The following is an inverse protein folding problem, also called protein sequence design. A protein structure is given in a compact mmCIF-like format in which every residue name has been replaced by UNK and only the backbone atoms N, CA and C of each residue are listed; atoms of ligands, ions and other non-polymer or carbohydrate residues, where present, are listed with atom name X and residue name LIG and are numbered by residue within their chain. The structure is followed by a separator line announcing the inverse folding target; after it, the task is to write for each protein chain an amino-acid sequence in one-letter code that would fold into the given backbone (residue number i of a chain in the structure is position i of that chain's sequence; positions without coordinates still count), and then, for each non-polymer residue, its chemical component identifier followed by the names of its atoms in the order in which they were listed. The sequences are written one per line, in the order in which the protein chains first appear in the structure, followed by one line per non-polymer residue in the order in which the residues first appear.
data_IF_384522840763
#
_entry.id   IF_384522840763
#
_cell.length_a   1.000
_cell.length_b   1.000
_cell.length_c   1.000
_cell.angle_alpha   90.00
_cell.angle_beta   90.00
_cell.angle_gamma   90.00
#
_symmetry.space_group_name_H-M   'P 1'
#
loop_
_entity.id
_entity.type
_entity.pdbx_description
1 polymer ?
#
# COMPACT_ATOMS: atom_id res chain seq x y z
N UNK A 1 16.95 -33.64 11.35
CA UNK A 1 16.82 -32.45 10.75
C UNK A 1 15.37 -32.72 9.67
N UNK A 2 15.73 -33.37 8.25
CA UNK A 2 14.61 -33.29 7.54
C UNK A 2 13.14 -33.43 8.21
N UNK A 3 12.84 -34.53 9.35
CA UNK A 3 11.77 -34.19 10.07
C UNK A 3 11.67 -33.45 10.42
N UNK A 4 11.84 -32.21 11.02
CA UNK A 4 11.41 -31.29 11.78
C UNK A 4 10.86 -30.18 10.02
N UNK A 5 11.16 -30.49 9.28
CA UNK A 5 10.56 -29.72 7.78
C UNK A 5 9.25 -30.42 7.75
N UNK A 6 9.78 -31.93 7.96
CA UNK A 6 7.87 -32.34 7.48
C UNK A 6 7.07 -31.91 8.33
N UNK A 7 7.26 -31.96 9.62
CA UNK A 7 6.34 -31.96 10.46
C UNK A 7 6.12 -30.11 10.94
N UNK A 8 6.86 -29.30 10.45
CA UNK A 8 6.00 -27.90 10.09
C UNK A 8 6.01 -27.90 8.90
N UNK A 9 5.94 -28.61 7.98
CA UNK A 9 5.29 -28.25 6.61
C UNK A 9 4.33 -27.26 6.53
N UNK A 10 3.11 -27.87 6.91
CA UNK A 10 1.76 -26.63 7.23
C UNK A 10 2.00 -25.29 7.34
N UNK A 11 2.52 -24.95 9.06
CA UNK A 11 3.06 -24.12 9.10
C UNK A 11 3.95 -23.17 8.23
N UNK A 12 5.12 -23.67 7.65
CA UNK A 12 5.66 -23.00 6.70
C UNK A 12 4.98 -23.05 5.16
N UNK A 13 3.92 -23.32 4.58
CA UNK A 13 3.02 -22.95 3.87
C UNK A 13 2.15 -22.04 4.50
N UNK A 14 1.68 -21.96 5.38
CA UNK A 14 0.51 -21.15 6.05
C UNK A 14 1.49 -19.73 6.23
N UNK A 15 2.40 -19.08 6.77
CA UNK A 15 3.13 -18.66 7.17
C UNK A 15 3.70 -17.85 5.39
N UNK A 16 3.96 -18.89 3.93
CA UNK A 16 4.45 -17.88 3.10
C UNK A 16 3.36 -17.60 2.60
N UNK A 17 2.30 -18.29 2.38
CA UNK A 17 0.70 -17.22 2.27
C UNK A 17 0.62 -16.06 2.83
N UNK A 18 0.90 -15.67 3.81
CA UNK A 18 0.47 -14.56 4.44
C UNK A 18 1.53 -13.46 4.45
N UNK A 19 2.77 -14.42 4.56
CA UNK A 19 3.82 -13.46 3.81
C UNK A 19 3.65 -12.76 2.53
N UNK A 20 3.48 -13.77 1.92
CA UNK A 20 2.76 -12.95 0.24
C UNK A 20 1.68 -12.26 0.16
N UNK A 21 0.77 -12.53 1.20
CA UNK A 21 -0.19 -11.37 1.19
C UNK A 21 -0.15 -9.80 1.59
N UNK A 22 0.82 -9.94 2.84
CA UNK A 22 0.85 -8.85 3.41
C UNK A 22 1.85 -7.71 2.39
N UNK A 23 2.89 -8.95 1.96
CA UNK A 23 3.88 -8.15 0.61
C UNK A 23 3.11 -7.58 -0.12
N UNK A 24 1.93 -7.72 -0.43
CA UNK A 24 1.26 -7.74 -2.06
C UNK A 24 0.76 -6.41 -1.53
N UNK A 25 -0.14 -6.11 -0.46
CA UNK A 25 -0.91 -5.30 0.21
C UNK A 25 0.23 -4.10 0.42
N UNK A 26 1.46 -4.45 0.77
CA UNK A 26 2.32 -3.11 1.05
C UNK A 26 3.09 -3.03 -0.44
N UNK A 27 3.13 -3.31 -0.87
CA UNK A 27 4.08 -3.34 -2.62
C UNK A 27 2.27 -1.96 -3.22
N UNK A 28 1.23 -3.08 -2.91
CA UNK A 28 0.55 -2.35 -3.56
C UNK A 28 0.39 -0.83 -3.25
N UNK A 29 0.28 -0.53 -1.90
CA UNK A 29 0.33 0.92 -1.37
C UNK A 29 1.17 1.49 -1.97
N UNK A 30 2.85 1.11 -1.94
CA UNK A 30 3.48 2.00 -2.48
C UNK A 30 3.59 1.98 -4.04
N UNK A 31 3.20 1.18 -4.78
CA UNK A 31 2.93 1.36 -6.11
C UNK A 31 1.62 2.51 -6.40
N UNK A 32 0.99 2.52 -5.73
CA UNK A 32 -0.56 3.64 -5.62
C UNK A 32 0.10 5.00 -5.37
N UNK A 33 0.87 4.77 -4.29
CA UNK A 33 1.34 6.38 -4.00
C UNK A 33 2.20 6.86 -4.72
N UNK A 34 3.32 6.28 -5.49
CA UNK A 34 4.01 6.55 -6.96
C UNK A 34 3.31 6.66 -7.88
N UNK A 35 2.00 6.04 -7.53
CA UNK A 35 1.12 6.51 -8.99
C UNK A 35 0.23 7.73 -9.03
N UNK A 36 0.19 8.19 -7.33
CA UNK A 36 -0.34 9.83 -7.06
C UNK A 36 -1.70 9.76 -6.78
N UNK A 37 -1.72 8.61 -6.24
CA UNK A 37 -3.30 8.25 -5.68
C UNK A 37 -2.94 8.22 -3.82
N UNK A 38 -3.48 9.23 -3.89
CA UNK A 38 -3.64 9.88 -2.53
C UNK A 38 -4.79 8.98 -1.60
N UNK A 39 -4.72 8.97 -0.27
CA UNK A 39 -5.90 8.10 0.50
C UNK A 39 -7.14 8.59 0.02
N UNK A 40 -7.56 10.28 0.14
CA UNK A 40 -8.61 10.95 -0.10
C UNK A 40 -9.25 10.42 -1.64
N UNK A 41 -8.74 9.25 -2.19
CA UNK A 41 -9.55 9.16 -3.77
C UNK A 41 -10.03 9.83 -4.81
N UNK A 42 -9.90 11.13 -4.18
CA UNK A 42 -10.28 12.39 -5.34
C UNK A 42 -8.58 12.93 -5.46
N UNK A 43 -8.32 12.98 -6.50
CA UNK A 43 -6.87 13.68 -6.73
C UNK A 43 -6.50 15.00 -6.68
N UNK A 44 -5.78 15.79 -6.58
CA UNK A 44 -5.55 16.94 -6.48
C UNK A 44 -6.58 17.93 -6.89
N UNK A 45 -7.15 17.50 -7.57
CA UNK A 45 -8.23 18.27 -8.56
C UNK A 45 -9.13 18.54 -7.66
N UNK A 46 -9.54 18.28 -6.85
CA UNK A 46 -11.06 18.02 -6.31
C UNK A 46 -10.75 17.73 -4.47
N UNK A 47 -9.57 17.70 -4.06
CA UNK A 47 -9.44 17.76 -2.71
C UNK A 47 -9.78 19.03 -2.16
N UNK A 48 -10.45 19.32 -1.27
CA UNK A 48 -11.04 20.69 -0.30
C UNK A 48 -9.79 21.49 0.21
N UNK A 49 -8.50 20.65 0.47
CA UNK A 49 -6.90 21.11 0.90
C UNK A 49 -6.38 21.50 -0.34
N UNK A 50 -7.31 21.55 -1.35
CA UNK A 50 -6.21 21.92 -2.52
C UNK A 50 -6.09 23.44 -2.27
N UNK A 51 -6.62 24.56 -2.11
CA UNK A 51 -6.48 26.21 -1.60
C UNK A 51 -5.32 26.03 -0.67
N UNK A 52 -4.86 25.29 0.29
CA UNK A 52 -3.57 25.12 1.38
C UNK A 52 -2.18 24.37 0.60
N UNK A 53 -2.51 23.30 -0.03
CA UNK A 53 -0.87 23.09 -1.12
C UNK A 53 -1.13 23.19 -2.24
N UNK A 54 -1.94 24.37 -2.96
CA UNK A 54 -1.69 24.50 -3.79
C UNK A 54 -2.30 26.45 -3.80
N UNK A 55 -1.99 26.58 -3.02
CA UNK A 55 -2.46 28.49 -3.10
C UNK A 55 -2.20 29.30 -4.12
N UNK A 56 -3.33 29.40 -5.05
CA UNK A 56 -3.32 29.71 -6.45
C UNK A 56 -3.59 31.02 -6.35
N UNK A 57 -2.58 31.43 -6.61
CA UNK A 57 -2.30 33.52 -6.76
C UNK A 57 -3.96 33.69 -7.23
N UNK A 58 -4.90 33.62 -6.14
CA UNK A 58 -6.08 34.48 -6.65
C UNK A 58 -5.76 35.71 -7.24
N UNK A 59 -5.38 36.24 -8.70
CA UNK A 59 -5.61 37.55 -8.96
C UNK A 59 -7.29 38.20 -8.36
N UNK A 60 -7.37 39.30 -7.95
CA UNK A 60 -8.76 39.37 -7.81
C UNK A 60 -9.12 39.79 -9.35
#
# INVERSE_FOLDING_TARGET
MIEFLKNNLSTIIISAILLFITVSVIYRRIRDRKAGKMSCGCGCSSCEAASICHPGNKAE
#
